data_IF_732910071642
#
_entry.id   IF_732910071642
#
_cell.length_a   1.000
_cell.length_b   1.000
_cell.length_c   1.000
_cell.angle_alpha   90.00
_cell.angle_beta   90.00
_cell.angle_gamma   90.00
#
_symmetry.space_group_name_H-M   'P 1'
#
loop_
_entity.id
_entity.type
_entity.pdbx_description
1 polymer ?
#
# COMPACT_ATOMS: atom_id res chain seq x y z
N UNK A 1 -1.44 4.51 -29.01
CA UNK A 1 -2.96 4.90 -28.16
C UNK A 1 -2.90 5.43 -26.65
N UNK A 2 -3.92 6.62 -26.24
CA UNK A 2 -3.68 6.71 -25.26
C UNK A 2 -4.40 6.06 -24.28
N UNK A 3 -3.80 6.14 -22.74
CA UNK A 3 -4.09 5.12 -22.03
C UNK A 3 -5.72 5.17 -21.71
N UNK A 4 -6.46 4.23 -21.78
CA UNK A 4 -8.02 4.62 -21.38
C UNK A 4 -8.39 3.89 -19.83
N UNK A 5 -9.07 4.42 -19.26
CA UNK A 5 -9.93 4.42 -17.91
C UNK A 5 -10.39 3.38 -18.03
N UNK A 6 -10.51 2.50 -17.12
CA UNK A 6 -11.43 0.85 -16.75
C UNK A 6 -11.92 1.75 -14.70
N UNK A 7 -13.26 1.94 -14.87
CA UNK A 7 -14.04 2.41 -13.27
C UNK A 7 -14.30 0.94 -13.03
N UNK A 8 -14.89 -0.15 -13.84
CA UNK A 8 -14.56 -1.25 -13.38
C UNK A 8 -13.60 -2.41 -12.88
N UNK A 9 -12.25 -1.73 -13.41
CA UNK A 9 -11.53 -2.40 -12.97
C UNK A 9 -11.00 -1.61 -11.77
N UNK A 10 -11.18 -0.02 -11.52
CA UNK A 10 -10.84 0.35 -10.42
C UNK A 10 -11.56 -0.57 -8.98
N UNK A 11 -13.21 -0.35 -9.19
CA UNK A 11 -13.63 -0.69 -8.20
C UNK A 11 -13.25 -2.17 -7.88
N UNK A 12 -13.50 -3.22 -8.69
CA UNK A 12 -12.95 -4.39 -8.29
C UNK A 12 -11.42 -4.53 -7.45
N UNK A 13 -10.62 -3.45 -8.25
CA UNK A 13 -8.98 -3.49 -7.48
C UNK A 13 -9.33 -2.89 -5.95
N UNK A 14 -9.87 -2.00 -5.84
CA UNK A 14 -9.86 -1.50 -4.46
C UNK A 14 -10.53 -2.66 -3.60
N UNK A 15 -11.59 -3.35 -4.08
CA UNK A 15 -12.38 -4.52 -3.43
C UNK A 15 -11.78 -5.47 -2.68
N UNK A 16 -10.58 -6.28 -3.44
CA UNK A 16 -9.03 -7.04 -3.49
C UNK A 16 -8.64 -6.54 -2.50
N UNK A 17 -8.43 -5.45 -2.36
CA UNK A 17 -6.94 -4.91 -1.49
C UNK A 17 -7.91 -4.29 0.01
N UNK A 18 -9.24 -3.87 0.14
CA UNK A 18 -9.87 -4.51 1.04
C UNK A 18 -10.34 -5.65 1.86
N UNK A 19 -10.52 -6.70 0.62
CA UNK A 19 -10.67 -8.43 0.97
C UNK A 19 -9.35 -9.02 1.65
N UNK A 20 -8.14 -8.36 1.21
CA UNK A 20 -7.20 -8.82 1.62
C UNK A 20 -6.41 -8.12 2.92
N UNK A 21 -6.68 -7.01 3.59
CA UNK A 21 -6.56 -6.36 4.88
C UNK A 21 -7.88 -6.88 5.93
N UNK A 22 -9.11 -7.16 5.52
CA UNK A 22 -10.10 -7.61 6.28
C UNK A 22 -9.97 -9.59 6.47
N UNK A 23 -9.38 -10.01 5.44
CA UNK A 23 -9.09 -11.45 5.91
C UNK A 23 -7.86 -11.90 6.46
N UNK A 24 -7.20 -11.08 6.29
CA UNK A 24 -6.30 -10.89 7.37
C UNK A 24 -5.88 -11.21 8.24
N UNK A 25 -6.80 -9.86 8.99
CA UNK A 25 -6.78 -9.34 10.09
C UNK A 25 -7.98 -10.22 11.16
N UNK A 26 -9.25 -10.34 10.67
CA UNK A 26 -10.44 -10.98 11.10
C UNK A 26 -10.60 -12.36 10.30
N UNK A 27 -9.60 -12.67 9.61
CA UNK A 27 -9.81 -14.43 9.32
C UNK A 27 -9.04 -15.50 9.59
N UNK A 28 -9.13 -16.97 9.55
CA UNK A 28 -8.12 -17.85 10.30
C UNK A 28 -7.02 -17.88 9.50
N UNK A 29 -5.99 -18.39 10.14
CA UNK A 29 -4.66 -18.22 9.87
C UNK A 29 -4.43 -19.08 8.54
N UNK A 30 -5.49 -20.01 8.62
CA UNK A 30 -5.38 -20.70 6.38
C UNK A 30 -5.62 -19.70 5.41
N UNK A 31 -6.82 -19.17 5.97
CA UNK A 31 -7.45 -17.95 5.08
C UNK A 31 -6.42 -17.22 5.15
N UNK A 32 -5.72 -16.06 5.82
CA UNK A 32 -4.86 -14.76 5.20
C UNK A 32 -3.86 -15.70 4.92
N UNK A 33 -2.98 -17.01 5.02
CA UNK A 33 -1.87 -17.47 4.31
C UNK A 33 -2.34 -17.35 2.79
N UNK A 34 -3.50 -18.23 2.65
CA UNK A 34 -4.32 -18.13 0.99
C UNK A 34 -4.23 -17.01 0.56
N UNK A 35 -4.40 -15.55 1.25
CA UNK A 35 -4.87 -14.38 0.83
C UNK A 35 -3.38 -13.81 0.40
N UNK A 36 -2.83 -13.51 1.42
CA UNK A 36 -1.21 -13.68 0.94
C UNK A 36 -0.15 -14.11 0.56
N UNK A 37 -0.40 -15.21 -0.55
CA UNK A 37 -0.12 -16.35 -1.35
C UNK A 37 -0.63 -15.61 -2.50
N UNK A 38 -1.99 -15.68 -2.95
CA UNK A 38 -2.94 -15.06 -4.04
C UNK A 38 -2.43 -13.06 -4.47
N UNK A 39 -1.71 -12.62 -3.38
CA UNK A 39 -1.91 -11.30 -3.65
C UNK A 39 0.36 -11.53 -3.70
N UNK A 40 1.10 -12.27 -3.36
CA UNK A 40 2.07 -12.57 -3.79
C UNK A 40 2.12 -12.61 -5.29
N UNK A 41 1.67 -13.70 -5.78
CA UNK A 41 1.90 -14.35 -7.03
C UNK A 41 0.91 -13.32 -7.67
N UNK A 42 0.01 -12.58 -7.63
CA UNK A 42 -0.53 -11.09 -8.12
C UNK A 42 0.76 -10.36 -8.81
N UNK A 43 1.44 -9.76 -7.43
CA UNK A 43 2.99 -8.87 -7.21
C UNK A 43 3.90 -9.45 -8.28
N UNK A 44 3.97 -10.79 -8.69
CA UNK A 44 5.36 -10.95 -9.23
C UNK A 44 4.56 -10.80 -10.60
N UNK A 45 3.94 -10.86 -10.77
CA UNK A 45 3.47 -10.27 -12.55
C UNK A 45 3.56 -9.19 -12.95
N UNK A 46 3.72 -7.94 -12.07
CA UNK A 46 3.16 -6.62 -12.01
C UNK A 46 4.86 -6.33 -12.24
N UNK A 47 4.83 -5.99 -13.23
CA UNK A 47 6.47 -5.20 -13.90
C UNK A 47 6.19 -4.15 -14.79
N UNK A 48 7.26 -3.28 -14.68
CA UNK A 48 7.25 -2.07 -15.71
C UNK A 48 8.52 -1.17 -15.86
N UNK A 49 8.41 -0.10 -16.99
CA UNK A 49 9.33 0.44 -16.49
C UNK A 49 8.90 2.42 -17.11
N UNK A 50 9.13 2.72 -16.38
CA UNK A 50 8.16 4.18 -16.41
C UNK A 50 9.09 5.08 -17.53
N UNK A 51 7.90 6.21 -17.84
CA UNK A 51 8.68 7.28 -19.24
C UNK A 51 10.08 8.15 -19.11
N UNK A 52 10.51 7.82 -17.67
CA UNK A 52 11.33 8.40 -17.73
C UNK A 52 13.38 7.14 -17.44
N UNK A 53 12.83 5.46 -17.89
CA UNK A 53 13.62 4.72 -17.46
C UNK A 53 13.69 3.96 -16.31
N UNK A 54 13.04 4.28 -15.27
CA UNK A 54 13.23 3.81 -14.04
C UNK A 54 12.41 2.31 -14.20
N UNK A 55 12.68 1.77 -13.60
CA UNK A 55 12.54 0.04 -13.97
C UNK A 55 11.56 -0.09 -12.31
N UNK A 56 10.62 -0.54 -12.18
CA UNK A 56 9.44 -1.35 -11.55
C UNK A 56 9.13 -2.88 -11.51
N UNK A 57 9.10 -2.87 -10.04
CA UNK A 57 8.91 -4.41 -9.90
C UNK A 57 7.99 -4.62 -8.62
N UNK A 58 6.84 -4.78 -8.59
CA UNK A 58 6.17 -5.29 -7.32
C UNK A 58 6.65 -6.27 -6.28
N UNK A 59 7.44 -6.97 -7.10
CA UNK A 59 8.38 -8.49 -5.72
C UNK A 59 9.67 -7.58 -5.02
N UNK A 60 9.94 -6.24 -5.81
CA UNK A 60 10.98 -5.74 -4.89
C UNK A 60 10.74 -5.19 -3.62
N UNK A 61 11.62 -6.02 -2.84
CA UNK A 61 11.74 -5.81 -1.57
C UNK A 61 11.95 -3.97 -0.87
N UNK A 62 12.70 -3.47 -1.68
CA UNK A 62 12.72 -2.13 -1.12
C UNK A 62 11.14 -1.35 -1.00
N UNK A 63 10.98 -1.61 -2.49
CA UNK A 63 9.65 -1.18 -2.82
C UNK A 63 8.57 -1.81 -2.14
N UNK A 64 8.50 -3.09 -1.71
CA UNK A 64 7.49 -3.22 -1.00
C UNK A 64 7.42 -2.96 0.60
N UNK A 65 8.77 -2.51 1.00
CA UNK A 65 9.11 -2.16 2.28
C UNK A 65 8.59 -0.72 2.80
N UNK A 66 8.30 0.38 1.56
CA UNK A 66 7.38 1.52 1.29
C UNK A 66 6.15 1.48 1.64
N UNK A 67 5.55 0.76 0.91
CA UNK A 67 4.45 0.25 0.46
C UNK A 67 3.51 -0.21 1.86
N UNK A 68 4.56 -1.23 2.40
CA UNK A 68 4.33 -1.38 3.54
C UNK A 68 3.90 -0.71 4.89
N UNK A 69 5.31 0.05 4.92
CA UNK A 69 4.78 1.26 5.91
C UNK A 69 4.25 2.58 5.56
N UNK A 70 3.43 2.97 4.57
CA UNK A 70 2.57 4.02 4.18
C UNK A 70 1.23 3.19 4.89
N UNK A 71 0.79 1.44 4.57
CA UNK A 71 -0.54 1.25 5.15
C UNK A 71 -0.06 1.55 6.10
N UNK A 72 0.54 0.47 6.84
CA UNK A 72 0.69 0.42 8.45
C UNK A 72 0.39 1.85 9.07
N UNK A 73 1.62 2.51 8.56
CA UNK A 73 0.89 4.21 9.20
C UNK A 73 -0.51 4.43 8.55
N UNK A 74 -1.19 4.52 7.58
CA UNK A 74 -2.23 4.93 6.91
C UNK A 74 -3.46 4.56 7.88
N UNK A 75 -3.25 3.17 8.19
CA UNK A 75 -4.38 2.28 9.23
C UNK A 75 -3.98 3.02 10.73
N UNK A 76 -2.73 2.72 10.91
CA UNK A 76 -2.46 3.32 12.09
C UNK A 76 -3.27 4.61 12.78
N UNK A 77 -2.80 5.46 11.89
CA UNK A 77 -3.13 7.05 11.73
C UNK A 77 -4.90 7.17 12.02
N UNK A 78 -5.45 6.51 11.04
CA UNK A 78 -6.63 6.25 11.41
C UNK A 78 -7.39 5.97 12.43
N UNK A 79 -6.28 5.28 13.49
CA UNK A 79 -6.96 4.57 14.53
C UNK A 79 -7.03 5.33 15.42
N UNK A 80 -6.14 6.50 15.22
CA UNK A 80 -5.45 7.32 16.30
C UNK A 80 -6.46 8.31 16.26
N UNK A 81 -7.01 9.29 14.49
CA UNK A 81 -8.16 10.05 14.63
C UNK A 81 -9.39 9.71 15.00
N UNK A 82 -9.64 8.49 14.90
CA UNK A 82 -11.02 8.31 14.57
C UNK A 82 -11.55 6.96 15.51
N UNK A 83 -10.47 6.37 16.24
CA UNK A 83 -11.26 5.99 17.11
C UNK A 83 -11.71 6.39 18.61
N UNK A 84 -12.64 5.93 18.94
CA UNK A 84 -13.15 7.00 20.17
C UNK A 84 -12.59 6.58 21.32
N UNK A 85 -11.28 5.04 21.76
CA UNK A 85 -10.40 4.84 22.24
C UNK A 85 -9.60 4.47 22.13
N UNK A 86 -8.35 5.30 21.48
CA UNK A 86 -7.13 4.91 20.45
C UNK A 86 -5.96 4.21 21.36
N UNK A 87 -5.28 3.48 20.27
CA UNK A 87 -4.30 2.72 21.39
C UNK A 87 -3.25 3.62 20.93
N UNK A 88 -2.25 3.56 22.34
CA UNK A 88 -1.25 5.14 22.35
C UNK A 88 0.22 4.17 22.30
N UNK A 89 1.22 4.58 22.51
CA UNK A 89 2.51 4.47 22.87
C UNK A 89 2.53 3.18 22.45
N UNK A 90 3.25 2.03 23.65
CA UNK A 90 3.47 0.72 23.55
C UNK A 90 2.91 -0.19 22.77
N UNK A 91 1.38 0.22 23.32
CA UNK A 91 0.18 -0.86 22.60
C UNK A 91 0.34 -0.50 21.07
N UNK A 92 0.33 0.47 20.52
CA UNK A 92 0.50 1.15 19.49
C UNK A 92 1.63 0.80 18.35
N UNK A 93 2.87 0.44 19.52
CA UNK A 93 4.10 -0.47 19.18
C UNK A 93 3.63 -1.76 18.73
N UNK A 94 3.21 -2.44 19.71
CA UNK A 94 2.49 -3.54 19.48
C UNK A 94 2.40 -4.02 17.94
N UNK A 95 0.71 -2.88 17.96
CA UNK A 95 0.10 -3.07 16.60
C UNK A 95 1.21 -3.31 15.40
N UNK A 96 2.06 -2.28 15.15
CA UNK A 96 3.04 -2.19 14.24
C UNK A 96 3.85 -3.42 14.43
N UNK A 97 4.42 -3.72 15.22
CA UNK A 97 5.21 -4.87 15.75
C UNK A 97 4.48 -6.46 15.16
N UNK A 98 3.14 -6.48 15.12
CA UNK A 98 2.07 -7.89 15.01
C UNK A 98 1.45 -7.64 13.85
N UNK A 99 1.93 -6.40 12.84
CA UNK A 99 1.92 -6.40 11.36
C UNK A 99 2.90 -6.86 10.33
N UNK A 100 4.15 -6.40 10.70
CA UNK A 100 5.16 -7.80 10.48
C UNK A 100 5.07 -8.75 9.59
N UNK A 101 4.03 -9.26 10.64
CA UNK A 101 3.70 -10.56 9.57
C UNK A 101 3.07 -10.54 8.87
N UNK A 102 2.48 -10.02 8.17
CA UNK A 102 1.54 -9.89 6.71
C UNK A 102 2.61 -8.95 5.63
N UNK A 103 3.05 -8.07 6.46
CA UNK A 103 4.36 -7.74 5.37
C UNK A 103 5.36 -8.93 4.88
N UNK A 104 5.68 -9.76 5.96
CA UNK A 104 6.54 -10.97 5.70
C UNK A 104 5.97 -11.72 4.64
N UNK A 105 4.65 -12.11 4.98
CA UNK A 105 4.16 -13.12 4.33
C UNK A 105 3.96 -12.86 2.95
N UNK A 106 4.00 -11.29 2.42
CA UNK A 106 3.81 -10.76 1.18
C UNK A 106 4.97 -11.12 0.61
N UNK A 107 6.72 -11.14 1.30
CA UNK A 107 7.71 -10.86 0.87
C UNK A 107 8.82 -10.29 0.88
N UNK A 108 8.37 -9.20 2.11
CA UNK A 108 8.85 -7.90 2.68
C UNK A 108 9.67 -8.46 3.81
N UNK A 109 11.21 -7.65 3.64
CA UNK A 109 12.15 -7.94 4.49
C UNK A 109 12.25 -6.25 4.76
N UNK A 110 13.49 -6.16 6.18
CA UNK A 110 13.25 -5.25 7.31
C UNK A 110 12.28 -4.48 7.13
N UNK A 111 11.03 -5.17 7.70
CA UNK A 111 10.50 -4.19 7.91
C UNK A 111 10.47 -3.22 9.30
N UNK A 112 10.06 -2.04 9.24
CA UNK A 112 9.50 -1.19 10.91
C UNK A 112 8.52 -1.68 11.60
N UNK A 113 8.89 -1.99 12.89
CA UNK A 113 7.78 -2.72 13.62
C UNK A 113 7.64 -1.63 14.88
N UNK A 114 7.69 -0.60 14.51
CA UNK A 114 7.24 0.58 15.21
C UNK A 114 6.33 1.79 14.60
N UNK A 115 6.44 2.74 15.60
CA UNK A 115 5.50 4.16 15.23
C UNK A 115 7.04 4.74 14.11
N UNK A 116 7.77 4.56 15.26
CA UNK A 116 8.99 5.53 14.93
C UNK A 116 9.88 5.17 13.65
N UNK A 117 10.07 3.91 13.85
CA UNK A 117 10.73 3.12 12.72
C UNK A 117 10.09 3.66 11.28
N UNK A 118 8.30 3.16 11.42
CA UNK A 118 8.00 4.07 10.01
C UNK A 118 7.79 5.03 9.70
N UNK A 119 7.65 6.06 10.35
CA UNK A 119 8.19 7.19 10.48
C UNK A 119 9.42 7.71 9.52
N UNK A 120 10.65 6.72 10.06
CA UNK A 120 11.54 7.39 9.46
C UNK A 120 11.78 6.11 8.31
N UNK A 121 11.21 5.28 7.95
CA UNK A 121 11.35 5.06 6.56
C UNK A 121 10.36 5.94 5.82
N UNK A 122 9.22 6.04 6.26
CA UNK A 122 8.53 7.32 5.31
C UNK A 122 9.42 8.65 4.65
N UNK A 123 10.01 8.89 5.72
CA UNK A 123 11.03 9.86 5.59
C UNK A 123 11.79 9.70 4.39
N UNK A 124 12.52 8.38 4.59
CA UNK A 124 14.04 8.16 3.84
C UNK A 124 14.05 7.86 2.45
N UNK A 125 12.30 7.95 2.13
CA UNK A 125 11.34 7.75 0.45
C UNK A 125 10.90 8.73 -0.14
N UNK A 126 11.15 10.05 0.93
CA UNK A 126 10.77 11.29 0.35
C UNK A 126 11.29 11.99 -0.83
N UNK A 127 12.91 11.87 -1.01
CA UNK A 127 13.35 12.16 -2.28
C UNK A 127 13.12 11.42 -3.49
N UNK A 128 12.14 10.19 -3.13
CA UNK A 128 12.17 9.21 -4.58
C UNK A 128 10.88 9.14 -4.79
N UNK A 129 9.89 10.00 -3.79
CA UNK A 129 8.91 10.36 -4.66
C UNK A 129 8.79 11.27 -5.63
N UNK A 130 7.48 10.88 -6.85
CA UNK A 130 7.53 11.73 -8.05
C UNK A 130 5.56 11.45 -7.94
N UNK A 131 5.33 12.29 -8.60
CA UNK A 131 3.85 12.63 -9.24
C UNK A 131 3.67 11.48 -10.40
N UNK A 132 2.92 10.77 -10.42
CA UNK A 132 2.10 9.98 -11.65
C UNK A 132 1.88 11.08 -12.87
N UNK A 133 1.81 11.04 -13.86
CA UNK A 133 1.16 11.64 -14.80
C UNK A 133 -0.37 11.75 -14.63
N UNK A 134 -0.96 10.52 -14.33
CA UNK A 134 -2.53 10.38 -14.04
C UNK A 134 -2.58 11.47 -12.30
N UNK A 135 -1.73 11.53 -11.56
CA UNK A 135 -1.76 12.10 -10.37
C UNK A 135 -1.49 13.59 -10.73
N UNK A 136 -0.80 13.88 -11.69
CA UNK A 136 -0.25 14.92 -12.04
C UNK A 136 -1.52 16.17 -12.57
N UNK A 137 -1.83 15.47 -13.68
CA UNK A 137 -3.38 16.02 -14.27
C UNK A 137 -4.29 15.93 -13.51
N UNK A 138 -4.56 15.67 -11.84
CA UNK A 138 -5.58 15.98 -11.00
C UNK A 138 -5.32 17.03 -10.03
N UNK A 139 -4.23 17.22 -9.92
CA UNK A 139 -3.75 18.72 -9.13
C UNK A 139 -3.51 20.03 -9.71
N UNK A 140 -4.42 20.81 -10.49
CA UNK A 140 -4.84 21.58 -10.90
C UNK A 140 -5.88 22.48 -10.10
N UNK A 141 -5.75 23.89 -9.86
CA UNK A 141 -6.53 24.77 -8.95
C UNK A 141 -8.31 24.90 -9.01
N UNK A 142 -8.44 24.31 -9.66
CA UNK A 142 -9.56 24.40 -10.68
C UNK A 142 -10.54 22.90 -10.89
N UNK A 143 -10.06 21.71 -10.37
CA UNK A 143 -10.73 20.38 -10.45
C UNK A 143 -11.15 19.56 -9.77
N UNK A 144 -12.55 19.87 -10.07
CA UNK A 144 -13.56 18.46 -8.93
C UNK A 144 -12.98 17.56 -8.66
N UNK A 145 -12.61 16.94 -7.43
CA UNK A 145 -11.92 15.27 -7.13
C UNK A 145 -12.23 14.40 -8.38
N UNK A 146 -11.20 14.01 -9.36
CA UNK A 146 -11.50 13.03 -10.15
C UNK A 146 -10.41 11.96 -9.75
N UNK A 147 -11.45 10.45 -8.50
CA UNK A 147 -10.74 9.50 -8.54
C UNK A 147 -9.25 9.20 -8.39
N UNK A 148 -8.72 9.78 -7.56
CA UNK A 148 -7.12 10.69 -7.79
C UNK A 148 -6.24 8.89 -7.09
N UNK A 149 -6.87 7.59 -7.79
CA UNK A 149 -5.95 6.34 -7.40
C UNK A 149 -6.46 5.09 -8.42
N UNK A 150 -5.74 6.10 -10.19
CA UNK A 150 -5.80 5.23 -11.02
C UNK A 150 -4.59 5.35 -11.90
N UNK A 151 -3.37 5.30 -11.74
CA UNK A 151 -2.06 4.96 -12.47
C UNK A 151 -1.71 3.44 -12.16
N UNK A 152 -2.48 2.53 -11.63
CA UNK A 152 -2.58 1.35 -11.84
C UNK A 152 -3.12 0.39 -12.73
N UNK A 153 -4.53 0.97 -13.45
CA UNK A 153 -5.08 0.42 -13.94
C UNK A 153 -5.42 0.96 -15.55
N UNK A 154 -4.09 1.14 -15.95
CA UNK A 154 -4.04 1.19 -17.93
C UNK A 154 -3.60 -0.45 -17.91
N UNK A 155 -4.25 -0.75 -18.42
CA UNK A 155 -4.14 -2.02 -19.79
C UNK A 155 -3.35 -1.20 -20.95
#
# INVERSE_FOLDING_TARGET
>A
PMPELDPKGLGARLGHSVAFFIGTAYGSTPTAERLALAVRSMHHTIKGTRPDGARYDADDPEWLRWNYATVVWGIATAHELYHPNPLRGKELDRYYGEFVRVGHALGGTDLPATKQETLDCLKSYLPKLAVTYGAAMSTGPGLPIPLAALNWAVR
#
